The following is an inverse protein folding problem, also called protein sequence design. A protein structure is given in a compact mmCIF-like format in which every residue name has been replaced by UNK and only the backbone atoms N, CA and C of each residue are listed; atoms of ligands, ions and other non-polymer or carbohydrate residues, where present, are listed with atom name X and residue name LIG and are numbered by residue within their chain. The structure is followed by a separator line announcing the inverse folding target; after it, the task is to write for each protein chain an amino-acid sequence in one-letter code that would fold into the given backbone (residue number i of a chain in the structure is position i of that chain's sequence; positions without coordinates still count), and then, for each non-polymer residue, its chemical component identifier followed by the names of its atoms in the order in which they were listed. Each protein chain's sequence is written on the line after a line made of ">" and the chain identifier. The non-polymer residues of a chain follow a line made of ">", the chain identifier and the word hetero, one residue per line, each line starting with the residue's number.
data_IF_838790165173
#
_entry.id   IF_838790165173
#
_cell.length_a   1.000
_cell.length_b   1.000
_cell.length_c   1.000
_cell.angle_alpha   90.00
_cell.angle_beta   90.00
_cell.angle_gamma   90.00
#
_symmetry.space_group_name_H-M   'P 1'
#
loop_
_entity.id
_entity.type
_entity.pdbx_description
1 polymer ?
#
# COMPACT_ATOMS: atom_id res chain seq x y z
N UNK A 1 -0.19 36.81 -21.80
CA UNK A 1 -0.17 38.04 -20.99
C UNK A 1 -1.25 38.75 -20.70
N UNK A 2 -1.54 38.83 -19.57
CA UNK A 2 -2.72 39.34 -18.85
C UNK A 2 -2.15 39.44 -17.06
N UNK A 3 -1.73 40.26 -16.97
CA UNK A 3 -1.30 40.70 -15.46
C UNK A 3 -2.59 41.41 -15.19
N UNK A 4 -3.70 41.41 -14.23
CA UNK A 4 -4.53 41.91 -14.51
C UNK A 4 -4.53 42.22 -12.28
N UNK A 5 -4.51 43.58 -12.40
CA UNK A 5 -4.23 44.18 -10.44
C UNK A 5 -4.08 43.69 -9.39
N UNK A 6 -3.72 42.05 -9.80
CA UNK A 6 -3.19 41.37 -8.55
C UNK A 6 -2.13 40.21 -8.82
N UNK A 7 -1.58 39.47 -8.03
CA UNK A 7 -0.33 38.99 -7.93
C UNK A 7 -0.09 38.18 -9.57
N UNK A 8 1.44 38.73 -10.18
CA UNK A 8 1.42 37.55 -11.23
C UNK A 8 1.74 36.48 -11.30
N UNK A 9 1.63 35.74 -12.19
CA UNK A 9 1.88 34.11 -12.30
C UNK A 9 3.44 34.00 -11.72
N UNK A 10 4.10 34.62 -11.79
CA UNK A 10 5.84 34.86 -11.16
C UNK A 10 5.75 34.10 -9.92
N UNK A 11 4.87 35.32 -9.19
CA UNK A 11 4.70 35.42 -7.75
C UNK A 11 3.78 34.84 -7.37
N UNK A 12 3.08 34.17 -7.98
CA UNK A 12 2.28 33.11 -7.10
C UNK A 12 2.74 31.62 -7.31
N UNK A 13 4.30 31.18 -8.19
CA UNK A 13 4.71 30.34 -8.50
C UNK A 13 5.78 30.22 -7.15
N UNK A 14 6.50 31.69 -6.63
CA UNK A 14 7.18 31.27 -5.59
C UNK A 14 6.04 31.17 -4.16
N UNK A 15 5.22 31.64 -4.29
CA UNK A 15 4.52 31.65 -2.74
C UNK A 15 3.86 29.89 -3.03
N UNK A 16 3.54 29.55 -3.93
CA UNK A 16 3.41 27.78 -4.45
C UNK A 16 4.81 27.09 -3.62
N UNK A 17 6.15 27.57 -4.03
CA UNK A 17 7.34 27.01 -3.71
C UNK A 17 7.79 27.10 -2.34
N UNK A 18 7.02 28.28 -1.48
CA UNK A 18 7.10 28.44 -0.50
C UNK A 18 6.26 27.73 0.67
N UNK A 19 4.93 27.58 0.38
CA UNK A 19 4.40 26.74 0.65
C UNK A 19 4.78 25.47 0.83
N UNK A 20 4.91 24.75 -0.26
CA UNK A 20 5.62 23.10 -0.35
C UNK A 20 6.87 23.56 0.60
N UNK A 21 7.26 24.49 1.15
CA UNK A 21 8.52 24.20 2.29
C UNK A 21 8.27 24.64 3.79
N UNK A 22 7.01 24.73 3.70
CA UNK A 22 6.55 25.47 5.12
C UNK A 22 6.80 27.00 5.45
N UNK A 23 7.26 27.85 4.36
CA UNK A 23 7.69 29.40 4.65
C UNK A 23 6.87 29.84 4.32
N UNK A 24 5.84 30.30 3.49
CA UNK A 24 5.10 31.02 3.25
C UNK A 24 3.89 31.61 4.33
N UNK A 25 3.81 32.65 4.46
CA UNK A 25 2.31 33.88 5.60
C UNK A 25 0.72 32.94 5.23
N UNK A 26 0.51 33.02 5.82
CA UNK A 26 -1.53 33.22 6.08
C UNK A 26 -1.92 33.94 4.48
N UNK A 27 -1.28 35.18 4.61
CA UNK A 27 -1.93 36.49 3.89
C UNK A 27 -1.47 35.92 2.25
N UNK A 28 -0.32 35.67 2.11
CA UNK A 28 0.75 34.88 0.82
C UNK A 28 0.12 33.88 0.36
N UNK A 29 -0.46 32.54 1.08
CA UNK A 29 -1.16 31.98 0.52
C UNK A 29 -2.66 32.11 -0.14
N UNK A 30 -3.55 32.81 0.81
CA UNK A 30 -4.46 32.99 0.59
C UNK A 30 -4.48 33.86 -0.86
N UNK A 31 -3.56 35.18 -1.44
CA UNK A 31 -3.19 35.48 -2.32
C UNK A 31 -2.85 34.34 -3.35
N UNK A 32 -2.37 33.46 -2.89
CA UNK A 32 -1.94 32.54 -4.53
C UNK A 32 -3.33 31.44 -4.58
N UNK A 33 -4.02 31.18 -3.14
CA UNK A 33 -5.10 30.49 -4.03
C UNK A 33 -6.22 31.29 -4.60
N UNK A 34 -6.64 32.33 -4.95
CA UNK A 34 -6.82 33.53 -5.36
C UNK A 34 -6.50 33.56 -6.94
N UNK A 35 -5.53 33.69 -6.77
CA UNK A 35 -4.66 33.10 -8.26
C UNK A 35 -4.97 32.24 -8.93
N UNK A 36 -4.89 31.11 -8.45
CA UNK A 36 -4.86 29.28 -8.36
C UNK A 36 -6.14 29.32 -9.08
N UNK A 37 -7.31 29.75 -8.69
CA UNK A 37 -8.87 29.73 -8.62
C UNK A 37 -8.95 30.57 -10.54
N UNK A 38 -8.27 31.65 -10.72
CA UNK A 38 -8.41 31.95 -12.15
C UNK A 38 -7.03 31.45 -13.06
N UNK A 39 -6.42 30.95 -12.65
CA UNK A 39 -4.94 30.32 -13.45
C UNK A 39 -4.95 29.07 -14.00
N UNK A 40 -5.02 28.06 -15.14
CA UNK A 40 -5.17 26.88 -15.11
C UNK A 40 -3.93 26.49 -15.01
N UNK A 41 -2.56 27.48 -15.97
CA UNK A 41 -1.35 27.25 -15.88
C UNK A 41 -0.67 27.07 -14.60
N UNK A 42 -0.84 28.18 -13.25
CA UNK A 42 -0.54 27.99 -12.02
C UNK A 42 -0.91 26.60 -11.21
N UNK A 43 -2.28 26.06 -11.84
CA UNK A 43 -2.86 25.37 -11.18
C UNK A 43 -1.90 24.11 -12.00
N UNK A 44 -1.50 23.73 -13.09
CA UNK A 44 -1.12 22.80 -13.38
C UNK A 44 0.60 22.87 -13.22
N UNK A 45 1.69 24.25 -12.71
CA UNK A 45 2.54 24.05 -12.28
C UNK A 45 2.90 23.64 -10.86
N UNK A 46 1.59 24.47 -10.07
CA UNK A 46 1.43 23.52 -8.81
C UNK A 46 1.08 22.09 -8.18
N UNK A 47 0.62 21.37 -9.25
CA UNK A 47 0.41 20.03 -9.63
C UNK A 47 1.84 19.09 -9.40
N UNK A 48 2.51 19.81 -10.31
CA UNK A 48 4.11 19.26 -10.74
C UNK A 48 4.67 19.59 -9.80
N UNK A 49 5.01 20.75 -8.93
CA UNK A 49 5.49 21.02 -7.97
C UNK A 49 5.56 19.81 -6.74
N UNK A 50 4.35 19.97 -6.62
CA UNK A 50 3.99 18.88 -5.49
C UNK A 50 4.12 17.66 -5.68
N UNK A 51 3.87 17.34 -7.19
CA UNK A 51 4.49 15.48 -7.52
C UNK A 51 5.91 15.91 -7.40
N UNK A 52 6.66 16.42 -8.14
CA UNK A 52 8.03 16.30 -7.78
C UNK A 52 8.73 16.67 -6.32
N UNK A 53 8.01 17.42 -5.91
CA UNK A 53 8.38 17.27 -4.23
C UNK A 53 8.20 16.33 -3.74
N UNK A 54 7.26 15.08 -3.64
CA UNK A 54 6.96 14.02 -3.10
C UNK A 54 8.08 13.42 -3.66
N UNK A 55 8.17 12.92 -4.53
CA UNK A 55 9.39 12.16 -5.60
C UNK A 55 10.85 12.50 -4.97
N UNK A 56 10.86 13.78 -4.94
CA UNK A 56 12.49 13.53 -4.53
C UNK A 56 12.27 13.52 -2.75
N UNK A 57 11.78 13.58 -2.05
CA UNK A 57 11.46 13.42 -0.51
C UNK A 57 11.44 11.90 -0.14
N UNK A 58 10.22 11.27 -1.11
CA UNK A 58 10.07 9.69 -0.51
C UNK A 58 10.95 8.93 -0.87
N UNK A 59 11.42 8.34 0.08
CA UNK A 59 12.65 6.98 -0.60
C UNK A 59 12.43 5.82 0.35
N UNK A 60 13.32 5.10 -0.09
CA UNK A 60 13.72 3.81 1.37
C UNK A 60 14.27 4.45 2.37
N UNK A 61 13.78 4.29 3.34
CA UNK A 61 14.09 4.85 5.25
C UNK A 61 15.52 4.13 5.09
N UNK A 62 16.39 4.54 5.66
CA UNK A 62 17.51 3.89 5.98
C UNK A 62 17.34 2.92 7.28
N UNK A 63 18.15 1.59 7.35
CA UNK A 63 17.38 0.76 8.75
C UNK A 63 17.65 1.63 9.68
N UNK A 64 16.90 2.14 10.87
CA UNK A 64 16.70 2.42 12.16
C UNK A 64 15.93 1.45 12.84
N UNK A 65 16.14 1.65 13.95
CA UNK A 65 15.70 0.98 15.26
C UNK A 65 14.04 1.28 15.22
N UNK A 66 13.51 0.33 15.43
CA UNK A 66 11.98 0.52 15.56
C UNK A 66 11.55 1.37 16.73
N UNK A 67 11.20 3.05 16.69
CA UNK A 67 10.62 3.47 17.84
C UNK A 67 9.23 3.51 18.14
N UNK A 68 8.57 2.34 17.13
CA UNK A 68 7.14 2.86 17.62
C UNK A 68 6.61 2.51 18.66
N UNK A 69 6.84 1.12 19.21
CA UNK A 69 6.36 0.92 20.34
C UNK A 69 6.53 1.96 21.75
N UNK A 70 7.98 2.26 21.60
CA UNK A 70 8.25 3.29 22.92
C UNK A 70 7.65 4.50 22.84
N UNK A 71 7.37 5.10 21.91
CA UNK A 71 6.56 6.53 21.24
C UNK A 71 5.34 6.47 21.53
N UNK A 72 4.72 5.22 21.05
CA UNK A 72 3.12 5.05 21.47
C UNK A 72 3.25 4.62 23.20
N UNK A 73 3.94 4.30 23.45
CA UNK A 73 3.83 4.40 25.27
C UNK A 73 3.68 5.41 26.07
N UNK A 74 4.90 6.13 25.73
CA UNK A 74 5.45 7.37 26.27
C UNK A 74 3.75 8.37 25.65
N UNK A 75 3.18 8.52 24.86
CA UNK A 75 2.45 9.28 24.36
C UNK A 75 0.90 8.77 24.93
N UNK A 76 0.87 7.72 25.91
CA UNK A 76 0.25 6.98 26.75
C UNK A 76 -1.19 6.32 25.84
N UNK A 77 -0.51 5.93 24.29
CA UNK A 77 -1.68 5.70 23.19
C UNK A 77 -1.02 3.78 23.32
N UNK A 78 -2.40 3.14 23.99
CA UNK A 78 -2.19 1.62 24.35
C UNK A 78 -2.47 1.07 23.02
N UNK A 79 -1.75 0.67 22.42
CA UNK A 79 -2.50 0.08 21.06
C UNK A 79 -3.77 -1.07 21.08
N UNK A 80 -4.78 -0.92 20.60
CA UNK A 80 -5.76 -2.18 21.02
C UNK A 80 -4.81 -3.40 20.21
N UNK A 81 -4.71 -4.16 21.56
CA UNK A 81 -4.00 -5.71 20.87
C UNK A 81 -5.11 -6.33 19.79
N UNK A 82 -4.64 -6.53 18.66
CA UNK A 82 -5.10 -7.12 17.92
C UNK A 82 -5.80 -8.14 17.87
N UNK A 83 -7.19 -8.47 18.16
CA UNK A 83 -7.98 -9.41 18.73
C UNK A 83 -7.27 -10.70 17.66
N UNK A 84 -7.03 -11.63 18.23
CA UNK A 84 -6.45 -12.97 17.42
C UNK A 84 -7.33 -13.12 16.26
N UNK A 85 -7.71 -12.99 15.22
CA UNK A 85 -8.92 -13.54 14.86
C UNK A 85 -8.36 -14.68 14.08
N UNK A 86 -8.94 -15.45 14.74
CA UNK A 86 -8.94 -17.45 14.06
C UNK A 86 -9.21 -17.32 12.66
N UNK A 87 -7.66 -17.83 12.02
CA UNK A 87 -8.40 -17.32 10.15
C UNK A 87 -8.31 -19.48 10.49
N UNK A 88 -9.79 -19.34 10.16
CA UNK A 88 -10.72 -20.86 9.98
C UNK A 88 -9.72 -21.17 8.96
N UNK A 89 -8.66 -22.44 9.35
CA UNK A 89 -7.97 -23.54 8.17
C UNK A 89 -9.51 -23.78 7.23
N UNK A 90 -9.19 -23.91 6.07
CA UNK A 90 -10.37 -24.37 5.28
C UNK A 90 -9.85 -26.18 5.32
N UNK A 91 -11.07 -26.79 5.21
CA UNK A 91 -10.75 -28.05 4.97
C UNK A 91 -11.13 -28.30 3.53
N UNK A 92 -9.42 -28.79 3.19
CA UNK A 92 -8.97 -29.21 1.83
C UNK A 92 -9.82 -30.43 1.40
N UNK A 93 -10.68 -30.54 1.12
CA UNK A 93 -11.02 -32.05 0.15
C UNK A 93 -10.81 -32.40 -1.13
N UNK A 94 -9.84 -32.84 -1.70
CA UNK A 94 -9.95 -33.74 -3.31
C UNK A 94 -11.51 -33.59 -3.71
N UNK A 95 -11.54 -32.89 -5.22
CA UNK A 95 -12.59 -32.90 -6.23
C UNK A 95 -12.72 -34.30 -6.54
N UNK A 96 -13.90 -35.14 -6.55
CA UNK A 96 -13.88 -36.14 -6.99
C UNK A 96 -13.64 -36.13 -8.83
N UNK A 97 -12.57 -37.35 -9.68
CA UNK A 97 -11.97 -36.46 -10.55
C UNK A 97 -10.59 -35.91 -10.45
N UNK A 98 -10.11 -35.76 -9.58
CA UNK A 98 -9.07 -35.17 -9.40
C UNK A 98 -7.74 -36.60 -9.87
N UNK A 99 -6.33 -36.01 -10.15
CA UNK A 99 -5.54 -37.10 -10.19
C UNK A 99 -5.10 -38.31 -9.83
N UNK A 100 -5.76 -38.76 -8.65
CA UNK A 100 -5.58 -39.57 -7.56
C UNK A 100 -7.44 -39.83 -8.09
N UNK A 101 -7.55 -41.24 -8.81
CA UNK A 101 -8.87 -41.79 -9.19
C UNK A 101 -9.55 -42.51 -7.90
N UNK A 102 -10.54 -43.21 -8.26
CA UNK A 102 -11.58 -43.94 -6.87
C UNK A 102 -10.74 -45.01 -6.41
N UNK A 103 -9.85 -45.04 -5.94
CA UNK A 103 -8.70 -45.79 -5.31
C UNK A 103 -9.01 -45.56 -3.73
N UNK A 104 -8.97 -46.82 -2.84
CA UNK A 104 -9.02 -45.75 -0.80
C UNK A 104 -7.86 -45.37 -1.18
N UNK A 105 -8.03 -44.10 -0.35
CA UNK A 105 -7.24 -43.33 0.18
C UNK A 105 -6.02 -43.69 1.20
N UNK A 106 -5.31 -44.63 1.06
CA UNK A 106 -4.30 -45.12 2.06
C UNK A 106 -3.91 -43.70 2.59
N UNK A 107 -4.09 -43.18 3.79
CA UNK A 107 -3.76 -42.73 4.60
C UNK A 107 -2.36 -42.45 5.20
N UNK A 108 -0.85 -41.95 4.58
CA UNK A 108 0.09 -42.40 4.19
C UNK A 108 0.74 -41.32 5.54
N UNK A 109 1.61 -41.33 6.29
CA UNK A 109 1.98 -40.35 7.66
C UNK A 109 3.02 -39.77 6.68
N UNK A 110 2.68 -39.23 5.50
CA UNK A 110 3.77 -38.62 4.42
C UNK A 110 3.88 -36.93 4.87
N UNK A 111 4.99 -36.26 4.69
CA UNK A 111 5.01 -35.10 4.62
C UNK A 111 3.93 -34.05 3.98
N UNK A 112 3.36 -32.79 4.42
CA UNK A 112 2.62 -32.98 3.37
C UNK A 112 2.20 -31.16 3.02
N UNK A 113 2.17 -30.81 1.74
CA UNK A 113 2.27 -29.42 0.94
C UNK A 113 1.75 -27.91 1.89
N UNK A 114 2.43 -27.10 1.32
CA UNK A 114 1.48 -25.78 2.02
C UNK A 114 0.09 -26.02 1.55
N UNK A 115 -0.56 -26.79 0.04
CA UNK A 115 -2.05 -27.11 0.43
C UNK A 115 -2.71 -28.20 1.05
N UNK A 116 -1.92 -29.18 1.56
CA UNK A 116 -2.33 -30.29 2.22
C UNK A 116 -2.03 -31.46 1.54
N UNK A 117 -1.71 -31.57 0.50
CA UNK A 117 -1.70 -32.58 0.00
C UNK A 117 0.08 -33.48 0.27
N UNK A 118 -0.39 -34.88 -0.11
CA UNK A 118 0.33 -35.87 0.11
C UNK A 118 1.67 -35.72 -1.15
N UNK A 119 2.85 -36.23 0.17
CA UNK A 119 4.05 -35.48 -1.03
C UNK A 119 3.77 -36.58 -2.61
N UNK A 120 3.21 -37.51 -2.94
CA UNK A 120 3.38 -38.53 -4.01
C UNK A 120 1.77 -37.93 -4.82
N UNK A 121 1.68 -36.47 -4.99
CA UNK A 121 0.22 -36.08 -5.57
C UNK A 121 1.40 -35.25 -6.94
N UNK A 122 1.09 -35.39 -7.66
CA UNK A 122 1.40 -35.08 -9.47
C UNK A 122 1.56 -33.50 -9.46
N UNK A 123 0.95 -32.85 -8.74
CA UNK A 123 0.34 -31.33 -8.77
C UNK A 123 1.72 -30.55 -9.35
N UNK A 124 2.73 -30.73 -8.36
CA UNK A 124 4.01 -30.63 -8.66
C UNK A 124 4.46 -28.95 -7.59
N UNK A 125 3.47 -28.35 -7.19
CA UNK A 125 3.41 -27.32 -6.37
C UNK A 125 4.76 -27.97 -5.48
N UNK A 126 5.28 -28.52 -5.13
CA UNK A 126 6.39 -28.76 -4.62
C UNK A 126 8.07 -28.22 -4.95
N UNK A 127 7.98 -28.01 -6.12
CA UNK A 127 8.59 -27.69 -7.56
C UNK A 127 8.69 -26.41 -7.52
N UNK A 128 7.67 -25.62 -7.01
CA UNK A 128 7.22 -24.09 -7.41
C UNK A 128 6.12 -23.88 -8.57
N UNK A 129 5.66 -25.22 -8.79
CA UNK A 129 4.73 -24.53 -9.80
C UNK A 129 3.79 -23.86 -9.42
N UNK A 130 2.57 -23.22 -9.68
CA UNK A 130 1.37 -22.44 -9.06
C UNK A 130 0.34 -23.53 -8.65
N UNK A 131 -0.15 -23.90 -7.78
CA UNK A 131 -1.24 -24.71 -7.44
C UNK A 131 -2.77 -24.71 -8.64
N UNK A 132 -2.86 -26.13 -8.94
CA UNK A 132 -4.20 -26.02 -9.42
C UNK A 132 -5.45 -26.47 -9.02
N UNK A 133 -5.25 -26.56 -7.23
CA UNK A 133 -6.56 -27.02 -6.75
C UNK A 133 -7.30 -26.09 -6.49
N UNK A 134 -8.91 -26.24 -7.01
CA UNK A 134 -9.51 -25.59 -6.57
C UNK A 134 -10.35 -25.86 -5.25
N UNK A 135 -10.60 -24.59 -4.43
CA UNK A 135 -11.57 -24.58 -3.01
C UNK A 135 -12.76 -24.92 -3.70
N UNK A 136 -13.71 -25.78 -2.81
CA UNK A 136 -15.34 -25.62 -2.55
C UNK A 136 -15.21 -25.11 -1.66
N UNK A 137 -16.22 -23.92 -1.59
CA UNK A 137 -16.31 -23.47 -0.35
C UNK A 137 -17.96 -24.48 0.24
N UNK A 138 -18.11 -24.48 1.47
CA UNK A 138 -19.10 -25.41 1.78
C UNK A 138 -20.13 -24.70 1.62
#
# INVERSE_FOLDING_TARGET
>A
MYDSEGMTCQQCREVVSATLDGEAGPAERAAADAHLAGCAACRAYEGSARWLGRLARVGPAEPVPDLADGLLRTLGISEPQPAAVAVAAPELTCLPGGCCGDGPADAGDGARSACGCLATCGCGCQDGAPCRCGTKAA
#
